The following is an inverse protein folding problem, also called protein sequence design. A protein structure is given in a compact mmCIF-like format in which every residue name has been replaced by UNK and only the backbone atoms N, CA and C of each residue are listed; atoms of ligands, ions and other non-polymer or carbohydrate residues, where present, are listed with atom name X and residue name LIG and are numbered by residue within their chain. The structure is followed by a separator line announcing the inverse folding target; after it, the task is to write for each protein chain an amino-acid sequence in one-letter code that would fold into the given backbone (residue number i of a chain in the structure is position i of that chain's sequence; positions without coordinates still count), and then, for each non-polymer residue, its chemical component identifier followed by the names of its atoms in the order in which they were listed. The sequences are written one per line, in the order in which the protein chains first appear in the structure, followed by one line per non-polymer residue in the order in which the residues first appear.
data_IF_859298340125
#
_entry.id   IF_859298340125
#
_cell.length_a   1.000
_cell.length_b   1.000
_cell.length_c   1.000
_cell.angle_alpha   90.00
_cell.angle_beta   90.00
_cell.angle_gamma   90.00
#
_symmetry.space_group_name_H-M   'P 1'
#
loop_
_entity.id
_entity.type
_entity.pdbx_description
1 polymer ?
#
# COMPACT_ATOMS: atom_id res chain seq x y z
N UNK A 1 9.40 38.48 2.22
CA UNK A 1 8.40 37.64 2.14
C UNK A 1 8.94 36.57 2.73
N UNK A 2 7.89 35.80 3.87
CA UNK A 2 7.62 35.24 5.22
C UNK A 2 7.58 33.27 4.07
N UNK A 3 9.00 33.00 4.27
CA UNK A 3 8.75 31.46 3.96
C UNK A 3 8.03 30.32 4.44
N UNK A 4 6.87 29.78 4.82
CA UNK A 4 6.19 29.01 5.16
C UNK A 4 6.95 27.41 5.68
N UNK A 5 7.62 26.85 6.90
CA UNK A 5 7.70 25.53 6.87
C UNK A 5 6.71 24.75 6.37
N UNK A 6 7.01 23.75 5.62
CA UNK A 6 6.33 22.53 5.46
C UNK A 6 6.96 21.21 6.66
N UNK A 7 5.58 20.47 6.80
CA UNK A 7 5.91 19.44 7.65
C UNK A 7 5.46 18.13 6.87
N UNK A 8 5.87 16.76 7.02
CA UNK A 8 5.64 15.39 6.22
C UNK A 8 4.62 14.99 6.97
N UNK A 9 3.41 14.46 6.70
CA UNK A 9 2.57 13.98 7.23
C UNK A 9 2.75 12.25 6.88
N UNK A 10 2.19 10.57 7.76
CA UNK A 10 2.04 9.63 7.25
C UNK A 10 1.96 9.41 6.17
N UNK A 11 2.97 8.67 5.30
CA UNK A 11 2.47 8.39 3.80
C UNK A 11 3.25 9.22 3.28
N UNK A 12 4.10 10.50 3.39
CA UNK A 12 4.97 11.27 2.61
C UNK A 12 4.34 12.38 2.29
N UNK A 13 3.10 12.61 2.54
CA UNK A 13 2.79 13.95 1.98
C UNK A 13 3.02 15.47 2.73
N UNK A 14 3.22 16.27 2.17
CA UNK A 14 3.72 17.61 2.63
C UNK A 14 2.58 18.29 2.98
N UNK A 15 2.91 19.10 4.14
CA UNK A 15 1.33 19.80 4.59
C UNK A 15 1.83 21.54 5.11
N UNK A 16 1.36 22.69 5.14
CA UNK A 16 1.69 23.67 5.22
C UNK A 16 0.53 24.49 6.53
N UNK A 17 0.90 25.18 7.39
CA UNK A 17 -0.54 25.51 7.79
C UNK A 17 -0.46 26.96 7.81
N UNK A 18 -1.55 27.40 8.06
CA UNK A 18 -1.77 28.86 8.14
C UNK A 18 -2.58 28.96 9.01
N UNK A 19 -2.54 30.69 9.81
CA UNK A 19 -3.44 31.09 10.87
C UNK A 19 -2.54 30.94 12.33
N UNK A 20 -3.50 31.46 13.64
CA UNK A 20 -2.97 31.36 14.60
C UNK A 20 -4.08 30.55 15.54
N UNK A 21 -3.25 30.39 16.46
CA UNK A 21 -4.13 29.64 17.87
C UNK A 21 -5.26 28.73 17.07
N UNK A 22 -6.40 28.79 17.52
CA UNK A 22 -7.28 27.95 17.26
C UNK A 22 -7.84 28.23 15.86
N UNK A 23 -7.78 29.23 14.90
CA UNK A 23 -7.68 29.10 13.84
C UNK A 23 -6.61 28.32 12.98
N UNK A 24 -5.73 28.21 12.99
CA UNK A 24 -4.66 27.39 12.38
C UNK A 24 -5.30 26.28 11.12
N UNK A 25 -5.07 26.56 10.32
CA UNK A 25 -5.72 25.63 9.36
C UNK A 25 -4.78 24.87 8.21
N UNK A 26 -4.54 23.56 8.17
CA UNK A 26 -3.59 23.04 7.46
C UNK A 26 -4.21 22.40 6.03
N UNK A 27 -3.08 22.38 5.16
CA UNK A 27 -3.25 22.34 3.41
C UNK A 27 -2.55 21.23 3.24
N UNK A 28 -2.83 20.76 2.49
CA UNK A 28 -1.68 19.79 1.16
C UNK A 28 -1.39 20.21 0.45
N UNK A 29 0.08 20.45 0.21
CA UNK A 29 1.17 21.39 -0.71
C UNK A 29 0.80 20.72 -2.01
N UNK A 30 0.41 19.69 -2.34
CA UNK A 30 0.12 19.13 -3.80
C UNK A 30 -1.21 19.85 -4.13
N UNK A 31 -2.22 19.80 -3.02
CA UNK A 31 -3.29 20.23 -3.77
C UNK A 31 -3.18 21.58 -3.79
N UNK A 32 -2.51 22.77 -2.69
CA UNK A 32 -2.53 24.28 -3.13
C UNK A 32 -1.63 24.46 -4.50
N UNK A 33 -0.46 23.74 -4.60
CA UNK A 33 0.12 23.85 -6.11
C UNK A 33 -0.77 23.28 -7.50
N UNK A 34 -1.56 22.38 -7.05
CA UNK A 34 -2.47 21.79 -8.12
C UNK A 34 -3.37 23.11 -8.30
N UNK A 35 -3.70 23.77 -7.13
CA UNK A 35 -4.94 24.59 -7.33
C UNK A 35 -4.93 26.11 -8.28
N UNK A 36 -2.85 26.27 -8.30
CA UNK A 36 -2.22 27.77 -8.44
C UNK A 36 -2.07 27.32 -10.02
N UNK A 37 -1.66 26.25 -10.49
CA UNK A 37 -0.27 26.11 -11.92
C UNK A 37 -1.10 25.41 -12.31
N UNK A 38 -1.89 24.14 -11.90
CA UNK A 38 -2.47 22.54 -12.91
C UNK A 38 -3.76 22.99 -13.44
N UNK A 39 -4.01 23.06 -14.69
CA UNK A 39 -5.32 23.67 -15.04
C UNK A 39 -6.48 22.13 -15.28
N UNK A 40 -7.21 22.43 -15.71
CA UNK A 40 -8.63 21.40 -15.31
C UNK A 40 -9.00 21.09 -13.65
N UNK A 41 -8.92 21.90 -12.99
CA UNK A 41 -9.62 22.04 -11.66
C UNK A 41 -11.02 21.97 -11.84
N UNK A 42 -11.35 20.78 -10.77
CA UNK A 42 -12.86 20.86 -10.70
C UNK A 42 -13.36 20.31 -9.63
N UNK A 43 -14.41 20.48 -8.79
CA UNK A 43 -14.54 19.95 -7.45
C UNK A 43 -14.91 18.57 -7.35
N UNK A 44 -14.15 17.85 -6.65
CA UNK A 44 -14.51 16.62 -6.61
C UNK A 44 -13.10 15.84 -6.70
N UNK A 45 -12.31 16.67 -7.65
CA UNK A 45 -11.01 15.87 -7.76
C UNK A 45 -9.93 15.84 -7.00
N UNK A 46 -9.25 14.92 -7.27
CA UNK A 46 -8.28 14.19 -6.49
C UNK A 46 -7.18 14.84 -7.32
N UNK A 47 -5.67 15.16 -6.69
CA UNK A 47 -4.45 15.50 -6.92
C UNK A 47 -3.68 14.32 -7.08
N UNK A 48 -3.11 13.78 -8.58
CA UNK A 48 -2.20 12.43 -8.58
C UNK A 48 -0.57 12.84 -9.01
N UNK A 49 -0.02 12.38 -8.23
CA UNK A 49 1.49 12.70 -8.45
C UNK A 49 1.78 11.30 -9.52
N UNK A 50 2.72 11.65 -10.69
CA UNK A 50 2.42 10.93 -11.87
C UNK A 50 3.92 10.18 -11.36
N UNK A 51 4.80 10.53 -10.61
CA UNK A 51 5.91 9.93 -10.41
C UNK A 51 5.82 8.79 -9.27
N UNK A 52 4.67 8.71 -9.06
CA UNK A 52 3.81 8.46 -7.32
C UNK A 52 4.93 8.72 -6.09
N UNK A 53 5.77 9.87 -6.34
CA UNK A 53 6.83 9.92 -5.34
C UNK A 53 5.54 11.45 -4.57
N UNK A 54 4.93 11.43 -3.46
CA UNK A 54 4.11 12.51 -2.64
C UNK A 54 5.14 13.71 -2.04
N UNK A 55 6.65 13.46 -2.65
CA UNK A 55 7.06 14.92 -1.85
C UNK A 55 7.45 15.75 -2.95
N UNK A 56 7.23 15.04 -4.33
CA UNK A 56 7.46 15.68 -5.57
C UNK A 56 6.10 16.17 -5.87
N UNK A 57 6.21 17.80 -5.13
CA UNK A 57 5.27 18.65 -5.61
C UNK A 57 5.21 19.55 -6.71
N UNK A 58 6.13 19.48 -7.87
CA UNK A 58 6.24 20.21 -9.10
C UNK A 58 4.86 20.11 -9.72
N UNK A 59 4.70 21.05 -10.22
CA UNK A 59 3.45 21.59 -10.96
C UNK A 59 3.08 20.48 -12.21
N UNK A 60 4.29 20.17 -12.91
CA UNK A 60 4.48 19.19 -13.51
C UNK A 60 4.37 18.27 -13.79
N UNK A 61 4.61 17.48 -12.27
CA UNK A 61 4.38 16.38 -11.83
C UNK A 61 3.12 16.32 -11.32
N UNK A 62 2.05 17.22 -11.10
CA UNK A 62 0.73 16.49 -10.89
C UNK A 62 -0.55 17.01 -11.69
N UNK A 63 -1.42 16.41 -11.26
CA UNK A 63 -2.43 15.89 -12.42
C UNK A 63 -3.51 16.33 -11.71
N UNK A 64 -4.85 16.66 -12.21
CA UNK A 64 -6.10 16.59 -11.74
C UNK A 64 -6.84 14.99 -11.89
N UNK A 65 -7.46 14.60 -11.37
CA UNK A 65 -7.63 13.10 -11.78
C UNK A 65 -9.14 12.54 -10.71
N UNK A 66 -10.00 11.77 -11.05
CA UNK A 66 -11.37 11.28 -10.62
C UNK A 66 -10.81 10.08 -9.48
N UNK A 67 -11.43 9.59 -8.48
CA UNK A 67 -10.94 8.54 -7.19
C UNK A 67 -10.75 7.53 -8.23
N UNK A 68 -11.25 6.89 -9.20
CA UNK A 68 -11.49 5.86 -9.69
C UNK A 68 -10.06 5.90 -10.11
N UNK A 69 -9.12 6.54 -11.04
CA UNK A 69 -8.23 6.68 -12.03
C UNK A 69 -6.67 6.73 -10.49
N UNK A 70 -7.20 7.69 -9.62
CA UNK A 70 -6.12 8.22 -8.59
C UNK A 70 -6.13 6.46 -7.73
N UNK A 71 -7.01 5.70 -7.27
CA UNK A 71 -6.69 4.38 -6.82
C UNK A 71 -6.04 3.50 -7.93
N UNK A 72 -6.24 3.51 -8.60
CA UNK A 72 -5.40 2.50 -10.04
C UNK A 72 -4.54 3.11 -10.66
N UNK A 73 -3.83 4.26 -10.02
CA UNK A 73 -2.56 4.85 -10.93
C UNK A 73 -1.68 4.10 -10.35
N UNK A 74 -0.49 3.96 -11.39
CA UNK A 74 0.85 3.65 -11.45
C UNK A 74 1.17 1.81 -10.66
N UNK A 75 1.31 1.86 -9.87
CA UNK A 75 2.03 0.76 -8.56
C UNK A 75 0.67 0.30 -7.68
N UNK A 76 -0.53 1.15 -7.83
CA UNK A 76 -1.10 1.04 -6.64
C UNK A 76 -2.08 -0.16 -6.60
N UNK A 77 -2.50 -0.53 -7.54
CA UNK A 77 -2.66 -1.94 -7.43
C UNK A 77 -1.59 -3.45 -7.21
N UNK A 78 -0.69 -3.43 -7.52
CA UNK A 78 0.71 -3.91 -6.77
C UNK A 78 0.85 -3.65 -5.32
N UNK A 79 0.67 -2.89 -5.07
CA UNK A 79 0.79 -2.12 -3.57
C UNK A 79 -0.75 -2.38 -2.68
N UNK A 80 -1.74 -2.69 -3.06
CA UNK A 80 -2.62 -3.54 -2.68
C UNK A 80 -2.77 -4.82 -2.37
N UNK A 81 -2.45 -5.63 -3.82
CA UNK A 81 -1.75 -7.32 -3.44
C UNK A 81 -0.85 -7.45 -3.03
N UNK A 82 -0.07 -6.82 -3.00
CA UNK A 82 1.58 -7.11 -1.91
C UNK A 82 1.02 -7.24 -0.75
N UNK A 83 0.26 -6.29 -0.05
CA UNK A 83 -0.26 -5.98 1.43
C UNK A 83 -1.54 -6.80 1.44
N UNK A 84 -2.75 -7.54 0.84
CA UNK A 84 -3.13 -8.36 0.82
C UNK A 84 -2.85 -9.75 0.63
N UNK A 85 -1.82 -10.59 -0.06
CA UNK A 85 -1.09 -11.45 -0.20
C UNK A 85 0.06 -11.63 0.35
N UNK A 86 0.10 -12.20 1.42
CA UNK A 86 1.48 -12.58 2.25
C UNK A 86 1.34 -14.13 1.83
N UNK A 87 2.31 -14.24 1.10
CA UNK A 87 2.90 -15.95 1.01
C UNK A 87 3.32 -16.74 1.77
N UNK A 88 3.25 -18.18 2.18
CA UNK A 88 3.17 -18.56 3.26
C UNK A 88 3.92 -20.30 2.79
N UNK A 89 4.31 -20.32 3.41
CA UNK A 89 5.12 -21.78 3.59
C UNK A 89 4.76 -22.58 5.09
N UNK A 90 4.25 -23.56 4.41
CA UNK A 90 3.79 -25.04 5.58
C UNK A 90 5.23 -25.62 5.66
N UNK A 91 5.73 -25.98 6.73
CA UNK A 91 7.35 -26.06 6.50
C UNK A 91 7.60 -27.48 6.75
N UNK A 92 6.91 -28.35 7.41
CA UNK A 92 6.55 -30.02 6.95
C UNK A 92 6.55 -30.13 5.68
N UNK A 93 5.75 -29.25 4.75
CA UNK A 93 5.89 -29.71 3.13
C UNK A 93 6.62 -28.90 2.33
N UNK A 94 7.12 -28.33 2.98
CA UNK A 94 7.92 -26.99 1.97
C UNK A 94 7.03 -26.41 0.75
N UNK A 95 5.49 -26.66 0.79
CA UNK A 95 4.68 -26.29 0.07
C UNK A 95 4.67 -24.57 0.37
N UNK A 96 4.72 -23.98 -1.19
CA UNK A 96 4.78 -22.42 -1.00
C UNK A 96 3.44 -22.05 -1.36
N UNK A 97 2.47 -21.41 -0.53
CA UNK A 97 0.86 -20.63 -0.76
C UNK A 97 1.09 -19.51 -1.25
N UNK A 98 0.32 -18.65 -2.36
CA UNK A 98 0.57 -17.44 -2.74
C UNK A 98 -0.17 -16.57 -1.43
N UNK A 99 -1.26 -17.29 -0.82
CA UNK A 99 -2.10 -16.50 -0.02
C UNK A 99 -2.66 -17.43 1.34
N UNK A 100 -2.28 -16.83 2.34
CA UNK A 100 -2.86 -17.66 3.60
C UNK A 100 -3.98 -18.08 3.35
N UNK A 101 -5.19 -17.40 2.41
CA UNK A 101 -6.56 -17.94 2.25
C UNK A 101 -6.57 -18.80 1.53
N UNK A 102 -5.55 -19.59 0.44
CA UNK A 102 -5.26 -20.34 -0.42
C UNK A 102 -4.85 -21.79 0.29
N UNK A 103 -3.84 -21.82 1.32
CA UNK A 103 -3.48 -22.75 1.89
C UNK A 103 -4.76 -22.89 3.11
N UNK A 104 -5.70 -22.14 3.63
CA UNK A 104 -6.97 -22.72 4.22
C UNK A 104 -7.32 -22.81 3.75
N UNK A 105 -8.02 -22.85 2.68
CA UNK A 105 -8.90 -23.98 1.29
C UNK A 105 -8.30 -24.84 1.10
N UNK A 106 -6.95 -25.26 0.78
CA UNK A 106 -6.62 -26.56 0.78
C UNK A 106 -6.27 -27.43 1.79
N UNK A 107 -5.85 -27.37 3.22
CA UNK A 107 -5.55 -28.18 3.97
C UNK A 107 -6.56 -27.61 5.13
N UNK A 108 -7.97 -27.10 4.78
CA UNK A 108 -8.93 -26.74 5.42
C UNK A 108 -8.79 -26.83 7.43
N UNK A 109 -7.54 -25.45 7.08
CA UNK A 109 -7.28 -24.72 8.26
C UNK A 109 -7.69 -23.15 8.48
N UNK A 110 -7.94 -22.59 9.52
CA UNK A 110 -8.09 -21.14 9.40
C UNK A 110 -7.11 -20.23 8.92
N UNK A 111 -7.35 -19.61 8.12
CA UNK A 111 -6.04 -18.38 7.46
C UNK A 111 -5.64 -17.21 8.68
N UNK A 112 -7.02 -17.46 9.46
CA UNK A 112 -6.40 -16.22 10.53
C UNK A 112 -5.15 -16.80 11.74
N UNK A 113 -5.84 -18.48 11.92
CA UNK A 113 -4.64 -19.14 12.48
C UNK A 113 -3.17 -19.18 11.99
N UNK A 114 -3.10 -19.33 10.45
CA UNK A 114 -1.87 -19.13 10.36
C UNK A 114 -1.06 -17.95 9.79
N UNK A 115 -1.91 -17.02 10.11
CA UNK A 115 -1.66 -15.62 10.04
C UNK A 115 -0.56 -15.37 11.79
N UNK A 116 -1.26 -16.11 12.66
CA UNK A 116 -0.78 -16.01 14.12
C UNK A 116 0.49 -16.84 14.11
N UNK A 117 0.62 -18.22 13.53
CA UNK A 117 1.66 -18.96 13.54
C UNK A 117 2.66 -18.04 12.90
N UNK A 118 2.79 -17.70 11.56
CA UNK A 118 3.80 -16.60 10.96
C UNK A 118 4.60 -15.49 11.69
N UNK A 119 3.27 -15.04 12.65
CA UNK A 119 3.81 -13.75 13.18
C UNK A 119 4.51 -13.97 14.84
N UNK A 120 4.73 -15.60 15.17
CA UNK A 120 5.06 -15.94 16.43
C UNK A 120 4.64 -15.13 17.80
N UNK A 121 2.99 -15.84 17.35
CA UNK A 121 2.23 -15.16 18.34
C UNK A 121 1.72 -16.52 19.50
N UNK A 122 0.80 -16.68 20.32
CA UNK A 122 0.69 -17.65 21.15
C UNK A 122 0.76 -19.22 20.52
N UNK A 123 0.26 -18.79 19.21
CA UNK A 123 -0.35 -20.61 18.17
C UNK A 123 1.17 -20.69 17.55
N UNK A 124 1.97 -21.67 17.81
CA UNK A 124 2.63 -22.19 16.72
C UNK A 124 2.74 -23.08 16.07
N UNK A 125 1.34 -23.90 16.22
CA UNK A 125 1.24 -24.87 14.73
C UNK A 125 -0.30 -24.29 14.38
N UNK A 126 -0.68 -24.71 13.25
CA UNK A 126 -2.11 -24.42 12.68
C UNK A 126 -2.67 -25.93 11.79
N UNK A 127 -3.31 -26.68 12.12
CA UNK A 127 -3.79 -28.03 11.58
C UNK A 127 -2.43 -29.15 11.74
N UNK A 128 -2.01 -28.82 12.61
CA UNK A 128 -1.07 -29.90 12.67
C UNK A 128 0.40 -29.45 12.21
N UNK A 129 0.54 -28.39 11.61
CA UNK A 129 1.73 -27.91 10.78
C UNK A 129 2.43 -26.40 11.26
N UNK A 130 3.51 -25.68 11.19
CA UNK A 130 4.38 -25.22 11.24
C UNK A 130 4.27 -24.31 9.89
N UNK A 131 4.35 -22.46 10.70
CA UNK A 131 3.88 -21.79 9.34
C UNK A 131 5.04 -20.71 9.47
N UNK A 132 5.37 -19.92 8.48
CA UNK A 132 6.11 -18.94 8.23
C UNK A 132 5.78 -18.05 7.06
N UNK A 133 5.88 -16.94 6.60
CA UNK A 133 5.86 -16.18 5.77
C UNK A 133 6.74 -16.48 4.86
N UNK A 134 6.84 -16.52 3.57
CA UNK A 134 7.55 -16.73 2.40
C UNK A 134 8.73 -15.85 2.33
N UNK A 135 9.65 -15.92 1.58
CA UNK A 135 10.66 -14.81 1.55
C UNK A 135 9.73 -14.74 -0.18
N UNK A 136 10.61 -12.91 -0.62
CA UNK A 136 10.35 -12.94 -2.52
C UNK A 136 10.29 -13.81 -3.53
N UNK A 137 11.44 -14.62 -3.25
CA UNK A 137 12.26 -15.75 -3.98
C UNK A 137 11.41 -16.64 -4.20
N UNK A 138 10.81 -17.55 -2.96
CA UNK A 138 10.02 -18.80 -3.18
C UNK A 138 8.16 -18.41 -3.89
N UNK A 139 8.18 -16.64 -3.05
CA UNK A 139 6.62 -16.31 -3.91
C UNK A 139 6.77 -16.70 -5.51
N UNK A 140 7.94 -15.56 -5.91
CA UNK A 140 8.08 -15.83 -7.48
C UNK A 140 8.46 -17.26 -7.48
N UNK A 141 9.01 -18.37 -7.38
CA UNK A 141 9.45 -19.08 -7.80
C UNK A 141 8.09 -19.92 -7.74
N UNK A 142 7.50 -20.00 -6.93
CA UNK A 142 6.13 -20.49 -6.28
C UNK A 142 5.35 -20.13 -7.56
N UNK A 143 5.04 -18.75 -8.26
CA UNK A 143 4.23 -18.60 -9.06
C UNK A 143 4.54 -18.52 -10.50
N UNK A 144 5.97 -18.62 -11.29
CA UNK A 144 6.47 -18.93 -11.71
C UNK A 144 6.29 -20.82 -12.44
N UNK A 145 6.42 -21.36 -11.76
CA UNK A 145 5.52 -22.69 -11.63
C UNK A 145 4.30 -22.98 -11.87
N UNK A 146 3.36 -22.25 -11.60
CA UNK A 146 2.00 -21.96 -11.92
C UNK A 146 1.77 -21.77 -13.48
N UNK A 147 2.45 -20.89 -13.61
CA UNK A 147 2.32 -20.06 -15.08
C UNK A 147 2.81 -20.58 -16.07
N UNK A 148 3.40 -22.38 -16.02
CA UNK A 148 3.57 -23.34 -16.93
C UNK A 148 2.86 -24.51 -17.17
N UNK A 149 1.54 -24.47 -16.20
CA UNK A 149 0.42 -25.08 -16.19
C UNK A 149 -0.63 -24.66 -16.72
#
# INVERSE_FOLDING_TARGET
PKILRTFTQRGGYQRVSFGKGKNKKAFMVHRLVGMAFVPGYREGLFVNHKDENPNNNRADNLEWCDEKYNSNYGTAQQRKVDKICKPVVCIETGTVFLTQREASKILNVSYRHISDCCKGGRRYTCGGYHWRYATREEAEAALAERRKI
#
